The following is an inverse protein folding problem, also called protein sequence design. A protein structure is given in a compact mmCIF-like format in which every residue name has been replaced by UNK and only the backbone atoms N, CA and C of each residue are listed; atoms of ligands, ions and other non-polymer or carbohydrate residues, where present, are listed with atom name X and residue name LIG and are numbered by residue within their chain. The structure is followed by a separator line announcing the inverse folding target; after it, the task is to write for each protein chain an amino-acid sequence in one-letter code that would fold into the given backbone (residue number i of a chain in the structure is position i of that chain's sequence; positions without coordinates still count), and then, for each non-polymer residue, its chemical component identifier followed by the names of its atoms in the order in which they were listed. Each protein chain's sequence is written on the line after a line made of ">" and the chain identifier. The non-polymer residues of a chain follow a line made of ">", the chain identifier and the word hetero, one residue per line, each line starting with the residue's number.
data_IF_079980689339
#
_entry.id   IF_079980689339
#
_cell.length_a   1.000
_cell.length_b   1.000
_cell.length_c   1.000
_cell.angle_alpha   90.00
_cell.angle_beta   90.00
_cell.angle_gamma   90.00
#
_symmetry.space_group_name_H-M   'P 1'
#
loop_
_entity.id
_entity.type
_entity.pdbx_description
1 polymer ?
#
# COMPACT_ATOMS: atom_id res chain seq x y z
N UNK A 1 14.17 -51.84 13.31
CA UNK A 1 13.21 -50.81 12.49
C UNK A 1 14.00 -49.31 12.91
N UNK A 2 14.52 -48.57 12.02
CA UNK A 2 15.00 -47.25 11.93
C UNK A 2 13.87 -46.09 11.89
N UNK A 3 13.59 -45.77 13.40
CA UNK A 3 12.62 -44.76 13.62
C UNK A 3 13.16 -43.59 12.37
N UNK A 4 11.94 -43.06 11.29
CA UNK A 4 12.32 -42.08 10.47
C UNK A 4 11.89 -40.72 11.61
N UNK A 5 12.48 -39.50 11.19
CA UNK A 5 12.58 -38.69 11.43
C UNK A 5 11.14 -38.51 11.18
N UNK A 6 10.22 -37.38 12.61
CA UNK A 6 8.94 -36.82 12.56
C UNK A 6 8.78 -35.75 10.89
N UNK A 7 7.88 -36.20 10.38
CA UNK A 7 7.55 -35.63 8.65
C UNK A 7 7.82 -33.86 9.27
N UNK A 8 8.48 -33.97 7.81
CA UNK A 8 8.67 -32.16 7.48
C UNK A 8 7.01 -31.36 7.08
N UNK A 9 7.58 -30.15 7.85
CA UNK A 9 6.05 -29.45 8.22
C UNK A 9 5.41 -29.05 6.60
N UNK A 10 4.62 -29.11 6.44
CA UNK A 10 3.86 -29.05 5.04
C UNK A 10 3.86 -27.89 4.45
N UNK A 11 4.24 -27.47 3.35
CA UNK A 11 4.63 -25.60 2.94
C UNK A 11 3.22 -24.96 2.63
N UNK A 12 3.68 -24.35 3.71
CA UNK A 12 3.13 -23.04 3.94
C UNK A 12 2.61 -22.70 2.09
N UNK A 13 1.14 -21.75 1.80
CA UNK A 13 0.70 -21.24 1.00
C UNK A 13 1.87 -19.70 0.79
N UNK A 14 2.19 -19.04 1.29
CA UNK A 14 3.15 -18.19 1.33
C UNK A 14 4.72 -18.83 0.86
N UNK A 15 5.35 -20.18 1.24
CA UNK A 15 6.57 -20.69 0.70
C UNK A 15 6.09 -21.05 -0.68
N UNK A 16 4.95 -21.68 -0.84
CA UNK A 16 4.27 -22.09 -2.15
C UNK A 16 4.86 -20.80 -3.24
N UNK A 17 3.93 -19.54 -2.59
CA UNK A 17 3.86 -18.74 -4.34
C UNK A 17 5.10 -17.83 -3.85
N UNK A 18 6.49 -18.03 -2.86
CA UNK A 18 7.14 -17.57 -3.02
C UNK A 18 8.41 -18.46 -3.69
N UNK A 19 8.25 -19.65 -4.09
CA UNK A 19 8.95 -20.83 -4.35
C UNK A 19 8.68 -20.61 -5.83
N UNK A 20 7.20 -20.20 -6.37
CA UNK A 20 6.37 -20.43 -7.52
C UNK A 20 7.40 -18.95 -8.43
N UNK A 21 7.29 -18.29 -7.24
CA UNK A 21 7.68 -16.84 -8.09
C UNK A 21 9.57 -16.62 -8.19
N UNK A 22 10.31 -17.62 -6.94
CA UNK A 22 11.77 -17.70 -7.70
C UNK A 22 12.01 -18.44 -9.06
N UNK A 23 11.34 -19.74 -9.03
CA UNK A 23 11.69 -20.65 -10.12
C UNK A 23 10.73 -19.89 -11.34
N UNK A 24 9.51 -18.91 -11.58
CA UNK A 24 9.37 -18.22 -12.97
C UNK A 24 10.14 -17.02 -12.81
N UNK A 25 10.78 -16.38 -12.02
CA UNK A 25 11.98 -15.05 -12.15
C UNK A 25 13.16 -15.71 -12.42
N UNK A 26 13.69 -16.70 -12.32
CA UNK A 26 14.82 -17.54 -12.81
C UNK A 26 14.53 -17.96 -14.30
N UNK A 27 12.98 -18.06 -14.72
CA UNK A 27 13.28 -18.38 -16.56
C UNK A 27 13.59 -17.18 -16.77
N UNK A 28 14.31 -16.16 -17.05
CA UNK A 28 14.38 -15.16 -17.91
C UNK A 28 14.77 -16.21 -19.21
N UNK A 29 14.05 -16.00 -20.25
CA UNK A 29 14.54 -16.55 -21.60
C UNK A 29 15.97 -15.89 -21.77
N UNK A 30 16.65 -16.67 -22.17
CA UNK A 30 17.93 -16.75 -22.96
C UNK A 30 18.26 -15.87 -23.80
N UNK A 31 18.33 -14.33 -23.21
CA UNK A 31 18.72 -13.33 -24.46
C UNK A 31 19.06 -13.44 -25.83
N UNK A 32 17.87 -13.53 -26.68
CA UNK A 32 18.55 -13.99 -27.88
C UNK A 32 19.29 -12.39 -28.56
N UNK A 33 20.70 -12.86 -28.84
CA UNK A 33 21.11 -11.91 -29.39
C UNK A 33 21.08 -11.01 -30.91
N UNK A 34 19.86 -10.26 -30.57
CA UNK A 34 19.81 -9.93 -31.72
C UNK A 34 21.12 -8.62 -32.62
N UNK A 35 21.59 -9.04 -33.51
CA UNK A 35 22.20 -8.34 -34.04
C UNK A 35 21.77 -6.53 -34.74
N UNK A 36 22.56 -5.77 -33.87
CA UNK A 36 22.13 -4.18 -33.81
C UNK A 36 22.39 -3.51 -35.63
N UNK A 37 21.30 -2.61 -35.95
CA UNK A 37 21.36 -1.52 -36.81
C UNK A 37 20.70 -0.98 -36.73
N UNK A 38 21.36 0.62 -36.75
CA UNK A 38 21.40 1.84 -37.22
C UNK A 38 19.83 3.19 -36.25
N UNK A 39 20.81 4.12 -36.49
CA UNK A 39 20.26 5.39 -35.62
C UNK A 39 18.80 6.00 -36.23
N UNK A 40 18.15 6.61 -35.83
CA UNK A 40 17.31 7.37 -36.37
C UNK A 40 17.04 8.86 -35.07
N UNK A 41 17.08 9.84 -34.77
CA UNK A 41 17.24 10.35 -33.60
C UNK A 41 15.03 10.87 -34.04
N UNK A 42 14.59 11.02 -32.87
CA UNK A 42 13.49 11.59 -32.87
C UNK A 42 13.49 12.70 -31.47
N UNK A 43 12.81 13.64 -31.21
CA UNK A 43 13.16 14.83 -30.44
C UNK A 43 11.86 13.85 -29.37
N UNK A 44 12.30 13.72 -28.22
CA UNK A 44 11.12 14.05 -26.92
C UNK A 44 11.77 14.78 -25.92
N UNK A 45 10.97 16.14 -25.28
CA UNK A 45 11.14 16.32 -24.15
C UNK A 45 11.09 15.46 -23.18
N UNK A 46 11.55 15.95 -21.83
CA UNK A 46 11.48 15.35 -20.57
C UNK A 46 12.21 16.08 -19.37
N UNK A 47 10.64 16.11 -18.98
CA UNK A 47 10.73 16.22 -17.45
C UNK A 47 10.69 15.25 -16.94
N UNK A 48 10.95 15.34 -15.37
CA UNK A 48 10.71 14.03 -14.41
C UNK A 48 12.08 14.08 -13.60
N UNK A 49 12.60 13.46 -12.45
CA UNK A 49 11.76 14.11 -10.99
C UNK A 49 12.55 13.51 -9.82
N UNK A 50 12.45 14.14 -8.92
CA UNK A 50 13.28 13.68 -7.55
C UNK A 50 12.45 12.36 -7.17
N UNK A 51 12.68 11.33 -6.70
CA UNK A 51 12.03 10.18 -5.92
C UNK A 51 12.49 9.31 -4.74
N UNK A 52 11.19 9.84 -3.40
CA UNK A 52 11.69 9.15 -2.26
C UNK A 52 10.64 7.85 -2.74
N UNK A 53 11.16 6.73 -2.67
CA UNK A 53 10.03 5.19 -2.73
C UNK A 53 9.46 5.28 -1.21
N UNK A 54 8.21 5.16 -0.95
CA UNK A 54 7.83 4.18 0.47
C UNK A 54 7.09 5.00 1.60
N UNK A 55 7.79 5.93 2.31
CA UNK A 55 7.77 6.70 3.22
C UNK A 55 6.83 8.14 2.68
N UNK A 56 7.15 8.65 1.99
CA UNK A 56 6.30 10.21 1.46
C UNK A 56 5.41 9.78 0.17
N UNK A 57 5.13 9.09 -0.12
CA UNK A 57 4.66 8.80 -1.07
C UNK A 57 2.62 8.78 -0.86
N UNK A 58 2.59 8.85 0.13
CA UNK A 58 1.10 8.97 0.67
C UNK A 58 0.28 10.64 0.61
N UNK A 59 1.23 11.34 0.27
CA UNK A 59 1.28 13.03 0.32
C UNK A 59 2.22 13.75 -0.66
N UNK A 60 2.33 13.18 -1.82
CA UNK A 60 2.62 13.61 -3.09
C UNK A 60 1.79 15.01 -3.31
N UNK A 61 2.25 15.96 -3.66
CA UNK A 61 1.11 17.24 -4.12
C UNK A 61 0.61 17.09 -5.40
N UNK A 62 0.57 16.01 -6.31
CA UNK A 62 0.00 15.81 -7.64
C UNK A 62 -0.58 14.56 -7.12
N UNK A 63 -1.61 14.50 -6.97
CA UNK A 63 -2.78 13.14 -7.26
C UNK A 63 -2.76 12.01 -8.08
N UNK A 64 -2.00 11.53 -8.13
CA UNK A 64 -1.01 10.81 -8.90
C UNK A 64 -0.07 9.33 -8.18
N UNK A 65 -0.81 8.83 -6.84
CA UNK A 65 0.11 7.64 -6.72
C UNK A 65 1.74 7.18 -7.57
N UNK A 66 2.41 7.75 -7.77
CA UNK A 66 3.86 7.56 -8.84
C UNK A 66 3.74 6.33 -8.63
N UNK A 67 3.44 5.78 -9.28
CA UNK A 67 3.73 4.12 -9.83
C UNK A 67 5.46 4.03 -9.62
N UNK A 68 5.84 3.55 -8.96
CA UNK A 68 6.84 2.82 -9.30
C UNK A 68 7.07 2.60 -10.85
N UNK A 69 7.47 3.55 -11.89
CA UNK A 69 7.96 2.83 -13.42
C UNK A 69 9.76 2.60 -12.82
N UNK A 70 8.69 0.53 -12.34
CA UNK A 70 9.60 -0.08 -12.43
C UNK A 70 9.62 0.06 -14.27
N UNK A 71 11.14 -0.07 -14.71
CA UNK A 71 11.47 0.45 -15.66
C UNK A 71 10.63 0.13 -17.10
N UNK A 72 10.57 0.82 -18.20
CA UNK A 72 9.43 0.80 -19.40
C UNK A 72 9.15 -0.65 -19.83
N UNK A 73 7.88 -0.95 -19.51
CA UNK A 73 7.42 -2.08 -19.50
C UNK A 73 7.55 -2.79 -21.29
N UNK A 74 8.53 -3.42 -21.34
CA UNK A 74 9.19 -4.44 -22.55
C UNK A 74 7.58 -4.77 -23.17
N UNK A 75 6.91 -4.36 -24.09
CA UNK A 75 5.72 -4.63 -25.27
C UNK A 75 4.97 -5.75 -25.12
N UNK A 76 5.38 -6.59 -24.24
CA UNK A 76 4.50 -7.96 -23.48
C UNK A 76 3.57 -7.80 -22.91
N UNK A 77 3.50 -6.75 -22.07
CA UNK A 77 2.58 -6.44 -20.81
C UNK A 77 1.20 -5.52 -20.83
N UNK A 78 0.60 -6.00 -22.02
CA UNK A 78 -0.87 -5.51 -22.45
C UNK A 78 -1.58 -6.51 -21.94
N UNK A 79 -1.46 -8.08 -21.52
CA UNK A 79 -2.24 -8.67 -21.30
C UNK A 79 -2.28 -8.52 -19.57
N UNK A 80 -3.77 -9.09 -19.25
CA UNK A 80 -4.01 -8.70 -17.52
C UNK A 80 -3.73 -10.03 -17.01
N UNK A 81 -3.29 -9.60 -15.91
CA UNK A 81 -1.92 -10.62 -15.23
C UNK A 81 -3.21 -11.88 -14.47
N UNK A 82 -2.97 -12.57 -15.01
CA UNK A 82 -3.49 -14.04 -14.44
C UNK A 82 -3.74 -14.26 -13.29
N UNK A 83 -4.06 -13.07 -12.45
CA UNK A 83 -4.40 -13.22 -10.48
C UNK A 83 -5.39 -14.23 -10.77
N UNK A 84 -4.86 -15.30 -9.28
CA UNK A 84 -5.55 -15.99 -8.96
C UNK A 84 -7.09 -15.61 -8.11
N UNK A 85 -7.87 -15.53 -7.92
CA UNK A 85 -9.17 -16.15 -6.67
C UNK A 85 -8.81 -15.88 -5.80
N UNK A 86 -8.96 -15.81 -4.49
CA UNK A 86 -8.84 -15.75 -3.37
C UNK A 86 -8.84 -17.34 -2.81
N UNK A 87 -8.21 -17.99 -2.23
CA UNK A 87 -8.03 -19.27 -1.17
C UNK A 87 -9.54 -19.61 -0.23
N UNK A 88 -9.94 -20.30 -0.61
CA UNK A 88 -10.89 -20.99 0.55
C UNK A 88 -10.54 -20.14 1.96
N UNK A 89 -8.92 -20.93 2.38
CA UNK A 89 -8.57 -20.53 3.73
C UNK A 89 -8.64 -18.85 3.83
N UNK A 90 -8.12 -18.12 2.79
CA UNK A 90 -8.54 -16.59 2.79
C UNK A 90 -9.48 -16.13 3.11
N UNK A 91 -10.74 -16.95 2.39
CA UNK A 91 -12.01 -16.43 2.05
C UNK A 91 -12.39 -16.60 4.06
N UNK A 92 -12.54 -17.85 4.50
CA UNK A 92 -12.50 -18.34 6.10
C UNK A 92 -11.41 -16.94 6.51
N UNK A 93 -10.67 -16.89 6.53
CA UNK A 93 -10.10 -15.67 7.23
C UNK A 93 -10.77 -13.95 7.30
N UNK A 94 -11.22 -14.20 6.15
CA UNK A 94 -11.96 -12.45 5.95
C UNK A 94 -13.47 -12.76 6.32
N UNK A 95 -13.78 -14.08 6.43
CA UNK A 95 -15.42 -14.02 7.10
C UNK A 95 -14.79 -14.16 8.86
N UNK A 96 -14.16 -14.83 9.27
CA UNK A 96 -13.63 -14.08 10.69
C UNK A 96 -13.58 -12.80 10.87
N UNK A 97 -12.56 -12.47 10.28
CA UNK A 97 -12.60 -10.94 10.60
C UNK A 97 -14.10 -10.18 10.68
N UNK A 98 -14.74 -10.13 9.73
CA UNK A 98 -15.97 -9.66 9.10
C UNK A 98 -16.79 -10.06 10.51
N UNK A 99 -17.13 -11.38 11.16
CA UNK A 99 -17.32 -11.68 12.20
C UNK A 99 -17.07 -10.63 13.57
N UNK A 100 -15.87 -10.25 13.68
CA UNK A 100 -15.38 -9.81 14.71
C UNK A 100 -15.49 -7.97 14.62
N UNK A 101 -15.47 -7.52 13.42
CA UNK A 101 -15.94 -6.85 12.76
C UNK A 101 -17.20 -6.08 13.41
N UNK A 102 -18.20 -7.28 13.13
CA UNK A 102 -19.72 -6.53 13.97
C UNK A 102 -19.67 -6.09 15.66
N UNK A 103 -18.49 -7.08 16.44
CA UNK A 103 -18.46 -7.14 17.30
C UNK A 103 -17.23 -5.58 17.90
N UNK A 104 -16.79 -4.97 17.02
CA UNK A 104 -15.97 -3.88 16.88
C UNK A 104 -16.20 -2.56 17.67
N UNK A 105 -15.54 -1.60 17.66
CA UNK A 105 -15.94 -0.27 17.84
C UNK A 105 -17.04 0.59 17.28
N UNK A 106 -18.32 0.51 18.02
CA UNK A 106 -18.99 1.99 16.82
C UNK A 106 -18.30 3.09 16.42
N UNK A 107 -18.89 3.26 15.20
CA UNK A 107 -18.53 4.89 14.68
C UNK A 107 -18.47 5.71 15.70
N UNK A 108 -17.18 6.46 15.55
CA UNK A 108 -16.96 8.14 15.94
C UNK A 108 -18.18 8.95 15.74
N UNK A 109 -18.19 9.59 16.97
CA UNK A 109 -19.44 11.12 16.30
C UNK A 109 -18.19 11.92 16.30
N UNK A 110 -18.11 12.57 15.20
CA UNK A 110 -17.74 13.77 14.66
C UNK A 110 -18.22 15.00 14.77
N UNK A 111 -17.96 15.82 15.70
CA UNK A 111 -18.55 17.03 16.06
C UNK A 111 -18.31 17.82 15.10
N UNK A 112 -19.41 19.44 14.62
CA UNK A 112 -18.81 20.56 13.41
C UNK A 112 -17.24 21.04 14.27
N UNK A 113 -16.36 21.02 13.26
CA UNK A 113 -14.99 22.35 14.19
C UNK A 113 -13.63 20.89 14.77
N UNK A 114 -14.41 19.51 14.94
CA UNK A 114 -13.69 18.63 15.36
C UNK A 114 -12.60 18.16 14.13
N UNK A 115 -11.38 17.43 14.41
CA UNK A 115 -10.48 16.68 13.30
C UNK A 115 -10.44 15.47 13.54
N UNK A 116 -9.98 14.62 12.52
CA UNK A 116 -9.70 13.13 13.02
C UNK A 116 -7.66 13.40 12.81
N UNK A 117 -7.23 12.77 14.35
CA UNK A 117 -6.13 12.69 14.39
C UNK A 117 -5.65 11.40 14.29
N UNK A 118 -4.75 10.60 13.03
CA UNK A 118 -3.89 9.90 12.83
C UNK A 118 -2.30 9.82 13.09
N UNK A 119 -2.20 8.63 14.42
CA UNK A 119 -0.71 8.60 14.50
C UNK A 119 -0.50 7.41 13.66
N UNK A 120 0.79 7.90 12.89
CA UNK A 120 1.36 6.60 11.93
C UNK A 120 2.95 6.25 12.67
N UNK A 121 3.02 5.10 12.95
CA UNK A 121 4.57 4.82 13.25
C UNK A 121 5.15 3.63 12.99
N UNK A 122 5.99 3.33 12.03
CA UNK A 122 6.83 2.73 11.18
C UNK A 122 7.75 2.56 10.79
N UNK A 123 8.23 2.28 9.44
CA UNK A 123 9.76 1.59 8.97
C UNK A 123 9.35 1.44 7.71
N UNK A 124 10.30 2.36 7.05
CA UNK A 124 10.35 2.43 5.31
C UNK A 124 11.90 2.19 4.77
N UNK A 125 12.01 1.61 3.62
CA UNK A 125 13.50 1.75 3.00
C UNK A 125 13.17 3.29 2.15
N UNK A 126 14.54 3.27 2.66
CA UNK A 126 14.75 4.38 1.90
C UNK A 126 15.32 3.96 0.73
N UNK A 127 15.98 4.31 -0.65
CA UNK A 127 16.40 4.08 -1.85
C UNK A 127 16.84 5.37 -1.76
N UNK A 128 18.27 5.50 -1.55
CA UNK A 128 18.68 6.36 -2.17
C UNK A 128 19.29 6.13 -3.61
N UNK A 129 18.29 7.12 -4.56
CA UNK A 129 18.91 7.46 -5.95
C UNK A 129 20.82 7.65 -5.73
N UNK A 130 21.34 6.76 -6.12
CA UNK A 130 22.75 7.14 -6.26
C UNK A 130 22.95 8.00 -7.30
N UNK A 131 22.52 9.23 -6.99
CA UNK A 131 22.83 10.60 -7.51
C UNK A 131 24.66 10.66 -7.40
N UNK A 132 25.45 9.41 -7.52
CA UNK A 132 26.89 9.34 -7.92
C UNK A 132 27.78 10.69 -8.87
N UNK A 133 27.66 11.97 -7.17
CA UNK A 133 28.88 12.81 -7.98
C UNK A 133 28.69 13.80 -9.11
N UNK A 134 27.86 13.78 -9.44
CA UNK A 134 27.93 14.93 -10.67
C UNK A 134 27.31 16.67 -9.77
N UNK A 135 28.74 16.77 -8.67
CA UNK A 135 29.08 18.12 -8.59
C UNK A 135 29.36 18.88 -10.02
N UNK A 136 29.12 18.76 -10.97
CA UNK A 136 29.57 19.43 -12.11
C UNK A 136 28.95 20.29 -12.38
N UNK A 137 29.19 21.81 -12.12
CA UNK A 137 28.51 23.20 -12.76
C UNK A 137 29.14 22.45 -14.58
N UNK A 138 27.61 22.65 -15.22
CA UNK A 138 27.76 23.21 -16.74
C UNK A 138 26.97 21.79 -17.95
N UNK A 139 27.07 20.75 -17.21
CA UNK A 139 26.38 19.39 -18.04
C UNK A 139 24.81 19.76 -18.47
N UNK A 140 24.28 20.81 -19.17
CA UNK A 140 22.75 20.09 -19.74
C UNK A 140 22.67 19.09 -20.69
N UNK A 141 22.11 17.89 -20.74
CA UNK A 141 21.66 17.38 -21.16
C UNK A 141 21.49 15.76 -21.14
N UNK A 142 22.72 15.56 -20.12
CA UNK A 142 22.68 14.01 -19.63
C UNK A 142 21.68 13.51 -18.90
N UNK A 143 20.79 12.50 -19.34
CA UNK A 143 19.44 11.43 -18.74
C UNK A 143 20.36 11.06 -17.18
N UNK A 144 19.86 11.75 -16.26
CA UNK A 144 20.11 11.23 -14.93
C UNK A 144 20.31 9.45 -15.07
N UNK A 145 21.71 9.18 -14.25
CA UNK A 145 22.16 8.01 -14.07
C UNK A 145 20.54 7.07 -13.21
N UNK A 146 20.31 6.15 -14.12
CA UNK A 146 19.42 5.10 -13.53
C UNK A 146 19.71 4.95 -12.08
N UNK A 147 18.17 5.25 -11.36
CA UNK A 147 18.64 4.94 -9.94
C UNK A 147 18.88 3.52 -9.46
N UNK A 148 19.89 2.86 -9.03
CA UNK A 148 20.57 1.79 -8.28
C UNK A 148 19.62 1.28 -7.19
N UNK A 149 18.18 0.94 -7.63
CA UNK A 149 18.12 0.11 -6.58
C UNK A 149 18.33 -1.12 -5.72
N UNK A 150 19.09 -1.35 -6.08
CA UNK A 150 20.06 -2.67 -5.35
C UNK A 150 19.70 -2.86 -4.42
N UNK A 151 20.06 -1.67 -3.25
CA UNK A 151 19.77 -1.65 -1.65
C UNK A 151 19.17 -0.44 -1.31
N UNK A 152 18.52 -0.89 -0.09
CA UNK A 152 17.57 0.05 0.75
C UNK A 152 18.05 0.54 1.66
N UNK A 153 18.14 1.36 2.87
CA UNK A 153 18.32 1.59 3.97
C UNK A 153 16.75 1.54 5.04
N UNK A 154 16.49 0.89 6.10
CA UNK A 154 15.14 0.97 6.69
C UNK A 154 15.33 2.09 7.63
N UNK A 155 14.26 3.12 7.84
CA UNK A 155 14.41 4.37 9.07
C UNK A 155 13.32 4.08 9.07
N UNK A 156 13.25 4.54 10.50
CA UNK A 156 11.90 4.61 11.09
C UNK A 156 10.91 6.12 10.57
N UNK A 157 9.56 5.83 10.58
CA UNK A 157 8.93 6.87 9.65
C UNK A 157 7.78 7.15 11.27
N UNK A 158 7.62 8.31 11.86
CA UNK A 158 6.41 8.56 12.39
C UNK A 158 5.50 9.53 11.54
N UNK A 159 4.93 9.83 11.58
CA UNK A 159 3.30 10.64 11.25
C UNK A 159 2.40 10.87 11.65
N UNK A 160 2.21 12.47 12.20
CA UNK A 160 1.27 12.52 12.86
C UNK A 160 -0.10 13.82 11.83
N UNK A 161 -0.93 12.88 11.45
CA UNK A 161 -1.77 13.90 10.60
C UNK A 161 -3.22 14.19 11.39
N UNK A 162 -3.64 15.87 10.89
CA UNK A 162 -4.94 16.23 11.50
C UNK A 162 -5.68 16.04 10.09
N UNK A 163 -7.01 15.22 9.69
CA UNK A 163 -7.60 15.52 8.89
C UNK A 163 -9.23 15.75 9.09
N UNK A 164 -9.48 17.20 8.23
CA UNK A 164 -11.32 17.43 8.25
C UNK A 164 -11.83 16.35 7.59
N UNK A 165 -12.66 16.11 9.12
CA UNK A 165 -13.68 14.62 8.55
C UNK A 165 -14.90 15.44 6.97
N UNK A 166 -14.95 16.10 6.27
CA UNK A 166 -15.29 16.78 5.57
C UNK A 166 -14.44 17.02 4.12
N UNK A 167 -14.49 15.57 3.74
CA UNK A 167 -13.50 15.07 2.72
C UNK A 167 -11.92 14.99 2.89
N UNK A 168 -11.94 14.15 4.53
CA UNK A 168 -10.68 13.81 4.96
C UNK A 168 -9.30 14.75 4.19
N UNK A 169 -9.36 15.87 4.24
CA UNK A 169 -8.64 17.35 3.79
C UNK A 169 -7.26 17.02 4.85
N UNK A 170 -6.25 16.98 4.29
CA UNK A 170 -5.04 16.99 5.85
C UNK A 170 -5.34 18.07 6.00
N UNK A 171 -5.25 19.09 7.26
CA UNK A 171 -4.93 20.18 7.90
C UNK A 171 -3.46 20.47 8.55
N UNK A 172 -2.94 19.20 8.64
CA UNK A 172 -1.05 19.52 9.22
C UNK A 172 -0.90 17.77 9.19
N UNK A 173 0.59 18.11 8.75
CA UNK A 173 0.93 16.89 8.95
C UNK A 173 2.59 17.12 9.27
N UNK A 174 2.81 16.25 10.12
CA UNK A 174 4.45 16.12 10.70
C UNK A 174 5.18 15.19 10.99
N UNK A 175 6.37 14.88 11.12
CA UNK A 175 7.42 13.52 11.53
C UNK A 175 7.44 13.72 13.20
N UNK A 176 6.46 14.12 14.23
CA UNK A 176 6.44 14.35 15.26
C UNK A 176 7.90 15.73 15.74
N UNK A 177 8.36 16.03 15.18
CA UNK A 177 9.16 16.96 15.40
C UNK A 177 9.32 18.21 14.16
N UNK A 178 9.17 18.05 12.68
CA UNK A 178 8.89 19.17 11.69
C UNK A 178 7.70 19.05 11.26
N UNK A 179 6.71 20.37 10.83
CA UNK A 179 5.79 20.05 10.02
C UNK A 179 6.48 20.09 8.44
N UNK A 180 5.52 18.76 7.98
CA UNK A 180 5.82 18.19 6.64
C UNK A 180 4.83 19.32 5.68
N UNK A 181 4.00 19.56 6.16
CA UNK A 181 3.21 20.65 5.12
C UNK A 181 1.99 20.56 5.69
N UNK A 182 0.54 21.34 5.25
CA UNK A 182 -0.42 22.07 5.28
C UNK A 182 -0.22 21.23 3.96
N UNK A 183 -1.62 20.33 3.91
CA UNK A 183 -2.36 20.18 2.35
C UNK A 183 -2.84 21.30 1.59
N UNK A 184 -2.54 22.22 2.06
CA UNK A 184 -3.05 23.80 1.64
C UNK A 184 -2.03 24.27 0.51
N UNK A 185 -2.03 23.16 -1.00
CA UNK A 185 -2.60 23.93 -2.10
C UNK A 185 -2.86 22.45 -2.93
N UNK A 186 -3.76 21.76 -2.49
CA UNK A 186 -4.99 21.44 -2.90
C UNK A 186 -6.10 22.03 -3.19
N UNK A 187 -5.89 22.66 -4.51
CA UNK A 187 -7.27 23.69 -4.26
C UNK A 187 -8.55 23.06 -4.04
N UNK A 188 -9.76 23.42 -3.22
CA UNK A 188 -10.45 22.95 -2.72
C UNK A 188 -11.22 22.23 -3.44
N UNK A 189 -11.38 20.97 -2.73
CA UNK A 189 -11.57 19.92 -3.79
C UNK A 189 -12.77 20.09 -3.99
N UNK A 190 -13.30 20.37 -5.05
CA UNK A 190 -14.62 20.56 -5.75
C UNK A 190 -15.46 19.19 -4.86
N UNK A 191 -16.67 19.93 -4.58
CA UNK A 191 -17.63 18.99 -4.18
C UNK A 191 -18.08 17.47 -4.60
N UNK A 192 -17.79 17.98 -6.15
CA UNK A 192 -18.02 16.99 -7.21
C UNK A 192 -17.20 15.44 -6.67
N UNK A 193 -15.38 15.57 -6.07
CA UNK A 193 -14.62 14.70 -6.13
C UNK A 193 -15.16 14.04 -4.61
N UNK A 194 -16.02 14.16 -3.89
CA UNK A 194 -16.92 13.89 -3.16
C UNK A 194 -16.76 11.99 -2.99
N UNK A 195 -15.93 11.10 -2.28
CA UNK A 195 -16.16 9.94 -2.57
C UNK A 195 -15.09 8.75 -1.82
N UNK A 196 -14.61 8.13 -2.33
CA UNK A 196 -13.56 7.17 -1.81
C UNK A 196 -12.68 7.46 -1.75
N UNK A 197 -11.95 8.76 -2.56
CA UNK A 197 -10.47 9.83 -2.33
C UNK A 197 -10.92 10.60 -1.35
N UNK A 198 -11.93 11.53 -1.15
CA UNK A 198 -12.13 11.99 -0.27
C UNK A 198 -13.70 12.09 0.16
N UNK A 199 -13.75 11.27 1.35
CA UNK A 199 -14.83 10.73 1.69
C UNK A 199 -15.56 11.07 2.93
N UNK A 200 -16.93 11.94 2.93
CA UNK A 200 -17.58 12.28 4.29
C UNK A 200 -18.32 11.60 4.94
N UNK A 201 -18.28 11.98 6.37
CA UNK A 201 -19.18 10.90 7.21
C UNK A 201 -20.68 10.80 7.13
N UNK A 202 -21.56 11.50 5.85
CA UNK A 202 -22.32 11.20 5.21
C UNK A 202 -22.21 10.33 4.45
N UNK A 203 -21.09 10.51 3.29
CA UNK A 203 -20.83 9.58 2.19
C UNK A 203 -20.95 8.31 3.11
N UNK A 204 -19.90 8.33 3.95
CA UNK A 204 -19.79 6.92 4.24
C UNK A 204 -20.78 6.40 4.94
N UNK A 205 -21.82 6.52 5.60
CA UNK A 205 -22.87 6.37 6.17
C UNK A 205 -24.18 6.06 5.12
N UNK A 206 -23.75 6.16 4.39
CA UNK A 206 -24.49 6.10 2.87
C UNK A 206 -24.03 4.76 2.16
N UNK A 207 -23.04 4.44 1.81
CA UNK A 207 -22.38 3.30 2.25
C UNK A 207 -23.21 1.66 1.94
N UNK A 208 -23.39 1.01 1.22
CA UNK A 208 -24.55 -0.47 1.04
C UNK A 208 -23.64 -0.98 2.31
N UNK A 209 -24.37 -1.82 3.29
CA UNK A 209 -23.59 -2.53 3.95
C UNK A 209 -23.78 -4.36 3.25
N UNK A 210 -24.22 -4.69 2.46
CA UNK A 210 -24.29 -5.70 1.74
C UNK A 210 -22.91 -5.63 1.04
N UNK A 211 -22.09 -6.95 0.98
CA UNK A 211 -20.95 -7.28 0.42
C UNK A 211 -20.51 -6.85 -1.06
N UNK A 212 -21.51 -7.51 -1.49
CA UNK A 212 -21.58 -7.27 -3.26
C UNK A 212 -22.10 -6.18 -3.50
N UNK A 213 -23.09 -5.59 -3.14
CA UNK A 213 -23.30 -4.07 -3.51
C UNK A 213 -22.72 -3.11 -3.32
N UNK A 214 -21.34 -3.28 -2.10
CA UNK A 214 -20.54 -2.54 -2.25
C UNK A 214 -19.30 -2.68 -2.66
N UNK A 215 -18.92 -3.84 -2.70
CA UNK A 215 -17.84 -4.21 -4.00
C UNK A 215 -18.22 -3.66 -5.01
N UNK A 216 -19.43 -3.44 -5.78
CA UNK A 216 -19.93 -3.02 -7.22
C UNK A 216 -19.58 -1.66 -6.91
N UNK A 217 -20.51 -0.82 -5.93
CA UNK A 217 -20.15 0.63 -6.09
C UNK A 217 -18.44 0.94 -5.78
N UNK A 218 -17.82 0.18 -4.56
CA UNK A 218 -16.44 0.52 -4.91
C UNK A 218 -15.72 0.55 -6.05
N UNK A 219 -16.12 -0.46 -6.88
CA UNK A 219 -15.09 -0.54 -7.92
C UNK A 219 -15.05 0.64 -9.04
N UNK A 220 -16.79 0.40 -9.14
CA UNK A 220 -16.99 1.74 -10.31
C UNK A 220 -16.06 2.95 -9.75
N UNK A 221 -16.13 3.70 -8.48
CA UNK A 221 -15.45 4.96 -7.89
C UNK A 221 -13.75 4.67 -7.86
N UNK A 222 -13.44 3.07 -7.83
CA UNK A 222 -11.72 3.41 -7.89
C UNK A 222 -11.23 3.65 -9.17
N UNK A 223 -12.65 3.23 -10.41
CA UNK A 223 -12.13 3.57 -12.11
C UNK A 223 -10.94 2.62 -12.42
N UNK A 224 -10.47 2.66 -13.83
CA UNK A 224 -9.64 1.78 -14.43
C UNK A 224 -7.69 1.84 -13.83
N UNK A 225 -7.14 0.86 -13.91
CA UNK A 225 -6.09 0.84 -13.22
C UNK A 225 -4.92 1.51 -13.97
N UNK A 226 -5.32 1.58 -15.28
CA UNK A 226 -4.37 1.79 -16.50
C UNK A 226 -3.12 0.97 -16.74
N UNK A 227 -2.02 0.54 -15.93
CA UNK A 227 -1.30 -0.16 -16.20
C UNK A 227 -1.15 -1.55 -15.48
N UNK A 228 -2.34 -1.20 -14.29
CA UNK A 228 -2.78 -2.18 -13.07
C UNK A 228 -3.98 -2.76 -13.27
N UNK A 229 -4.23 -3.59 -12.83
CA UNK A 229 -5.91 -4.51 -12.73
C UNK A 229 -6.73 -3.46 -11.93
N UNK A 230 -7.87 -3.36 -12.17
CA UNK A 230 -8.79 -2.86 -11.47
C UNK A 230 -8.91 -3.55 -10.22
N UNK A 231 -8.90 -4.59 -9.68
CA UNK A 231 -8.93 -5.10 -8.53
C UNK A 231 -7.65 -4.23 -7.56
N UNK A 232 -6.42 -3.74 -8.01
CA UNK A 232 -5.32 -3.12 -7.62
C UNK A 232 -5.72 -1.51 -7.45
N UNK A 233 -6.10 -1.48 -8.57
CA UNK A 233 -7.27 0.17 -7.85
C UNK A 233 -7.69 0.08 -7.14
N UNK A 234 -8.74 -0.92 -6.93
CA UNK A 234 -10.00 -1.02 -5.92
C UNK A 234 -8.84 -1.23 -4.31
N UNK A 235 -7.87 -2.01 -4.18
CA UNK A 235 -6.71 -2.32 -3.47
C UNK A 235 -6.31 -1.14 -2.69
N UNK A 236 -5.43 -0.35 -3.47
CA UNK A 236 -4.83 1.26 -3.18
C UNK A 236 -6.06 1.82 -2.44
N UNK A 237 -7.20 2.23 -3.45
CA UNK A 237 -8.32 2.87 -2.55
C UNK A 237 -8.58 2.44 -1.45
N UNK A 238 -9.11 1.12 -1.14
CA UNK A 238 -9.79 0.77 0.28
C UNK A 238 -8.53 0.57 0.86
N UNK A 239 -6.87 0.57 0.99
CA UNK A 239 -5.75 1.17 1.98
C UNK A 239 -5.79 2.48 2.34
N UNK A 240 -6.27 3.28 1.71
CA UNK A 240 -6.45 4.61 1.80
C UNK A 240 -7.49 5.20 2.44
N UNK A 241 -8.55 4.49 2.56
CA UNK A 241 -9.71 4.28 2.87
C UNK A 241 -10.07 3.79 4.53
N UNK A 242 -9.29 2.77 4.69
CA UNK A 242 -8.86 2.21 6.22
C UNK A 242 -8.05 2.69 6.92
N UNK A 243 -7.06 3.73 6.52
CA UNK A 243 -6.00 4.53 6.79
C UNK A 243 -6.67 5.93 7.05
N UNK A 244 -7.72 6.18 6.75
CA UNK A 244 -8.19 7.74 6.84
C UNK A 244 -9.66 7.40 7.78
N UNK A 245 -10.30 6.86 7.68
CA UNK A 245 -12.01 6.80 7.66
C UNK A 245 -12.15 5.22 8.84
N UNK A 246 -11.61 4.45 8.91
CA UNK A 246 -11.60 2.95 9.68
C UNK A 246 -12.47 3.31 11.09
N UNK A 247 -12.33 4.50 11.66
CA UNK A 247 -13.00 5.57 12.74
C UNK A 247 -14.43 5.68 12.61
N UNK A 248 -14.62 6.04 11.36
CA UNK A 248 -16.04 6.82 11.18
C UNK A 248 -16.85 5.38 10.52
N UNK A 249 -16.35 4.45 9.77
CA UNK A 249 -16.90 2.97 10.27
C UNK A 249 -17.94 2.12 10.74
N UNK A 250 -19.72 2.07 10.32
CA UNK A 250 -19.67 1.05 11.57
C UNK A 250 -19.97 -0.43 11.84
N UNK A 251 -19.78 -1.04 12.88
CA UNK A 251 -19.68 -2.31 12.82
C UNK A 251 -19.90 -3.06 10.99
N UNK A 252 -21.00 -3.06 11.12
CA UNK A 252 -21.63 -3.73 9.70
C UNK A 252 -20.90 -3.25 8.26
N UNK A 253 -20.68 -2.09 8.29
CA UNK A 253 -19.87 -1.47 6.98
C UNK A 253 -18.27 -1.91 6.94
N UNK A 254 -17.80 -1.95 8.15
CA UNK A 254 -16.22 -2.73 8.45
C UNK A 254 -16.46 -4.15 7.96
N UNK A 255 -17.59 -4.88 8.24
CA UNK A 255 -17.58 -6.73 8.49
C UNK A 255 -18.16 -6.45 7.06
N UNK A 256 -18.88 -5.58 5.93
CA UNK A 256 -18.63 -5.51 4.78
C UNK A 256 -18.01 -5.38 3.75
N UNK A 257 -17.03 -4.59 3.90
CA UNK A 257 -15.40 -3.89 3.63
C UNK A 257 -14.87 -5.35 3.46
N UNK A 258 -14.65 -5.91 4.28
CA UNK A 258 -13.87 -6.91 4.94
C UNK A 258 -14.53 -8.56 3.43
N UNK A 259 -15.18 -7.91 3.76
CA UNK A 259 -16.20 -9.45 2.57
C UNK A 259 -15.98 -8.88 1.37
N UNK A 260 -16.04 -7.57 1.16
CA UNK A 260 -15.74 -7.40 -0.61
C UNK A 260 -14.28 -7.62 -1.24
N UNK A 261 -13.57 -8.03 0.06
CA UNK A 261 -12.44 -8.76 -0.35
C UNK A 261 -12.12 -9.75 -0.94
N UNK A 262 -13.56 -10.62 -0.62
CA UNK A 262 -13.52 -12.45 -1.25
C UNK A 262 -13.51 -12.26 -2.55
N UNK A 263 -13.86 -11.21 -3.12
CA UNK A 263 -14.30 -11.12 -4.81
C UNK A 263 -13.26 -10.80 -5.39
N UNK A 264 -12.09 -10.20 -4.82
CA UNK A 264 -10.69 -9.93 -5.23
C UNK A 264 -10.07 -11.02 -5.88
N UNK A 265 -9.13 -10.92 -7.09
CA UNK A 265 -7.97 -11.21 -7.33
C UNK A 265 -6.95 -11.28 -6.78
N UNK A 266 -5.91 -12.28 -6.74
CA UNK A 266 -4.82 -11.66 -6.17
C UNK A 266 -4.34 -11.99 -4.48
N UNK A 267 -5.41 -11.82 -3.80
CA UNK A 267 -5.79 -11.95 -2.18
C UNK A 267 -4.97 -13.49 -1.84
N UNK A 268 -4.47 -12.56 -0.82
CA UNK A 268 -4.15 -13.86 0.24
C UNK A 268 -3.91 -13.60 1.84
N UNK A 269 -3.62 -14.06 2.37
CA UNK A 269 -4.09 -13.67 4.08
C UNK A 269 -2.63 -14.65 4.78
N UNK A 270 -2.08 -13.96 6.25
CA UNK A 270 -1.04 -14.54 6.89
C UNK A 270 -1.24 -13.96 8.45
N UNK A 271 -0.86 -14.74 9.11
CA UNK A 271 -0.49 -14.09 10.79
C UNK A 271 0.27 -13.57 10.75
N UNK A 272 0.44 -12.41 11.42
CA UNK A 272 1.68 -11.89 11.95
C UNK A 272 1.92 -10.69 13.19
N UNK A 273 2.89 -10.92 13.98
CA UNK A 273 2.95 -10.10 15.03
C UNK A 273 3.85 -9.14 14.57
N UNK A 274 3.80 -7.48 14.76
CA UNK A 274 4.19 -6.80 15.29
C UNK A 274 3.93 -5.93 16.49
N UNK A 275 5.06 -5.91 17.59
CA UNK A 275 5.20 -4.69 18.82
C UNK A 275 4.44 -6.04 19.92
N UNK A 276 4.72 -7.11 19.58
CA UNK A 276 4.06 -8.05 20.14
C UNK A 276 2.62 -8.43 20.31
N UNK A 277 1.92 -7.29 19.41
CA UNK A 277 0.26 -7.68 18.94
C UNK A 277 0.01 -8.63 17.74
N UNK A 278 -0.53 -9.77 17.90
CA UNK A 278 -0.74 -10.46 16.79
C UNK A 278 -2.03 -10.02 15.67
N UNK A 279 -1.59 -10.16 14.45
CA UNK A 279 -2.32 -9.46 13.62
C UNK A 279 -2.89 -10.03 12.28
N UNK A 280 -3.60 -10.08 11.63
CA UNK A 280 -3.69 -10.58 10.06
C UNK A 280 -3.47 -9.75 9.25
N UNK A 281 -2.14 -10.49 8.46
CA UNK A 281 -2.02 -9.74 7.40
C UNK A 281 -3.28 -10.22 5.68
N UNK A 282 -3.51 -9.51 5.58
CA UNK A 282 -4.26 -9.56 4.25
C UNK A 282 -3.62 -8.66 3.43
N UNK A 283 -3.06 -9.44 1.93
CA UNK A 283 -2.08 -9.00 1.16
C UNK A 283 -3.15 -9.23 -0.35
N UNK A 284 -2.84 -8.11 -0.95
CA UNK A 284 -2.89 -8.09 -3.03
C UNK A 284 -1.89 -8.57 -3.41
N UNK A 285 -1.51 -9.19 -3.99
CA UNK A 285 -0.30 -9.16 -5.16
C UNK A 285 -0.74 -9.63 -6.54
N UNK A 286 0.27 -8.24 -6.99
CA UNK A 286 0.82 -7.84 -8.34
C UNK A 286 1.66 -7.36 -8.83
N UNK A 287 2.30 -8.23 -10.66
CA UNK A 287 3.41 -7.54 -10.52
C UNK A 287 4.55 -7.42 -9.72
N UNK A 288 5.06 -8.34 -8.74
CA UNK A 288 6.25 -8.63 -7.80
C UNK A 288 6.30 -7.76 -7.11
N UNK A 289 4.88 -6.89 -6.61
CA UNK A 289 4.36 -6.08 -5.08
C UNK A 289 3.40 -6.66 -4.47
N UNK A 290 3.33 -6.92 -3.33
CA UNK A 290 2.31 -7.14 -2.17
C UNK A 290 2.29 -6.00 -1.36
N UNK A 291 0.92 -5.56 -1.42
CA UNK A 291 0.94 -4.67 -0.63
C UNK A 291 -0.46 -4.99 0.57
N UNK A 292 0.03 -4.70 1.89
CA UNK A 292 -0.52 -5.55 3.11
C UNK A 292 -1.96 -4.56 3.64
N UNK A 293 -2.37 -4.91 3.92
CA UNK A 293 -3.54 -4.20 5.41
C UNK A 293 -3.65 -5.10 6.39
N UNK A 294 -3.26 -4.59 7.33
CA UNK A 294 -3.07 -5.44 8.87
C UNK A 294 -4.54 -5.28 10.15
N UNK A 295 -4.72 -6.07 10.12
CA UNK A 295 -6.24 -6.41 11.03
C UNK A 295 -5.85 -6.73 12.55
N UNK A 296 -6.55 -6.04 13.01
CA UNK A 296 -6.84 -6.67 14.55
C UNK A 296 -8.11 -8.05 14.55
N UNK A 297 -7.29 -9.26 14.71
CA UNK A 297 -8.01 -10.00 14.60
C UNK A 297 -9.33 -10.11 16.00
N UNK A 298 -9.20 -9.10 16.89
CA UNK A 298 -10.09 -9.06 18.17
C UNK A 298 -11.25 -8.45 17.53
N UNK A 299 -10.87 -7.44 16.55
CA UNK A 299 -11.92 -5.99 16.35
C UNK A 299 -12.75 -6.22 14.87
N UNK A 300 -11.48 -6.67 13.99
CA UNK A 300 -11.60 -6.56 12.57
C UNK A 300 -11.05 -5.16 11.99
N UNK A 301 -10.67 -4.26 13.02
CA UNK A 301 -10.33 -2.82 12.49
C UNK A 301 -8.59 -3.02 11.62
N UNK A 302 -8.91 -1.82 10.64
CA UNK A 302 -7.68 -1.97 10.04
C UNK A 302 -6.61 -1.13 11.04
N UNK A 303 -5.41 -1.61 11.42
CA UNK A 303 -4.65 -0.71 12.45
C UNK A 303 -2.81 -0.86 11.55
N UNK A 304 -2.93 -1.15 10.50
CA UNK A 304 -1.27 -0.80 9.77
C UNK A 304 -1.24 -1.28 8.71
N UNK A 305 0.10 -1.32 7.94
CA UNK A 305 0.01 -1.56 6.35
C UNK A 305 1.45 -2.03 6.26
N UNK A 306 1.71 -2.87 5.07
CA UNK A 306 3.45 -3.44 4.89
C UNK A 306 3.05 -3.67 3.62
N UNK A 307 4.61 -3.60 3.07
CA UNK A 307 4.44 -3.38 1.78
C UNK A 307 5.17 -4.16 1.65
N UNK A 308 5.57 -5.27 0.45
CA UNK A 308 6.66 -6.08 0.18
C UNK A 308 7.31 -6.05 -1.21
N UNK A 309 8.34 -6.56 -1.71
CA UNK A 309 8.65 -6.64 -2.85
C UNK A 309 8.63 -8.16 -3.01
N UNK A 310 8.33 -8.79 -4.49
CA UNK A 310 8.76 -10.33 -4.54
C UNK A 310 9.98 -10.50 -5.27
N UNK A 311 10.34 -9.22 -5.80
CA UNK A 311 12.00 -8.94 -6.80
C UNK A 311 12.87 -9.52 -5.89
N UNK A 312 13.45 -10.48 -6.29
CA UNK A 312 14.74 -11.54 -5.27
C UNK A 312 16.13 -10.73 -5.35
N UNK A 313 16.27 -9.94 -6.13
CA UNK A 313 17.46 -8.77 -6.21
C UNK A 313 17.48 -8.00 -5.27
N UNK A 314 16.29 -7.96 -4.54
CA UNK A 314 16.66 -6.36 -4.11
C UNK A 314 17.26 -6.60 -2.67
N UNK A 315 18.09 -5.57 -2.20
CA UNK A 315 19.02 -5.71 -0.24
C UNK A 315 18.57 -4.95 0.13
N UNK A 316 17.50 -5.08 1.19
CA UNK A 316 17.12 -4.62 2.68
C UNK A 316 18.45 -4.21 3.54
N UNK A 317 18.82 -3.55 4.07
CA UNK A 317 19.58 -3.50 4.74
C UNK A 317 19.26 -2.57 6.24
N UNK A 318 18.70 -3.60 7.26
CA UNK A 318 18.42 -2.65 8.54
C UNK A 318 19.78 -2.47 9.07
N UNK A 319 19.74 -1.19 9.59
CA UNK A 319 20.52 -0.53 10.62
C UNK A 319 20.59 -0.63 11.82
N UNK A 320 21.60 -0.28 12.57
CA UNK A 320 21.10 -0.64 14.15
C UNK A 320 20.20 0.22 14.59
N UNK A 321 19.22 -0.53 15.49
CA UNK A 321 18.37 -0.45 16.21
C UNK A 321 17.00 -0.33 15.23
N UNK A 322 17.35 -0.61 14.05
CA UNK A 322 16.11 -0.93 13.63
C UNK A 322 15.54 -2.54 13.66
N UNK A 323 14.08 -3.25 14.34
CA UNK A 323 13.70 -4.01 14.27
C UNK A 323 13.98 -4.80 12.55
N UNK A 324 14.67 -6.54 13.33
CA UNK A 324 14.40 -7.38 12.07
C UNK A 324 13.16 -7.21 11.10
N UNK A 325 12.78 -6.75 10.60
CA UNK A 325 11.79 -6.89 9.29
C UNK A 325 12.30 -8.27 8.55
N UNK A 326 11.12 -8.67 8.01
CA UNK A 326 11.12 -9.81 6.86
C UNK A 326 12.03 -9.04 5.74
N UNK A 327 13.36 -9.58 4.92
CA UNK A 327 14.02 -9.36 3.73
C UNK A 327 12.95 -8.87 2.85
N UNK A 328 11.65 -9.11 2.57
CA UNK A 328 11.13 -8.69 1.61
C UNK A 328 10.27 -7.44 1.89
N UNK A 329 10.05 -6.76 3.43
CA UNK A 329 9.34 -6.09 3.45
C UNK A 329 10.20 -5.03 2.88
N UNK A 330 9.59 -3.99 2.18
CA UNK A 330 10.01 -2.71 2.17
C UNK A 330 9.63 -1.59 2.79
N UNK A 331 8.37 -1.75 3.20
CA UNK A 331 7.80 -0.92 4.24
C UNK A 331 6.57 -1.39 5.39
N UNK A 332 6.72 -1.61 6.64
CA UNK A 332 5.84 -1.82 7.63
C UNK A 332 5.85 -0.34 8.46
N UNK A 333 3.91 -0.38 8.79
CA UNK A 333 3.88 0.40 9.70
C UNK A 333 2.57 0.25 10.49
N UNK A 334 2.07 0.77 11.59
CA UNK A 334 0.72 1.02 12.38
C UNK A 334 0.50 1.76 12.63
N UNK A 335 -0.96 2.02 12.81
CA UNK A 335 -1.88 3.53 12.89
C UNK A 335 -2.84 3.52 14.00
N UNK A 336 -3.31 4.68 14.62
CA UNK A 336 -4.31 4.65 15.97
C UNK A 336 -4.84 6.04 15.11
N UNK A 337 -6.24 5.94 15.48
CA UNK A 337 -7.29 6.79 14.70
C UNK A 337 -7.87 7.90 16.22
N UNK A 338 -8.11 9.04 16.40
CA UNK A 338 -9.09 9.16 17.30
C UNK A 338 -9.55 10.83 16.62
N UNK A 339 -10.84 11.37 17.29
CA UNK A 339 -11.38 12.70 17.11
C UNK A 339 -10.89 13.49 18.37
N UNK A 340 -9.83 14.52 17.63
CA UNK A 340 -9.67 15.30 18.48
C UNK A 340 -10.42 16.62 18.52
N UNK A 341 -10.12 18.02 18.66
CA UNK A 341 -10.76 19.72 18.92
C UNK A 341 -10.13 20.32 18.03
N UNK A 342 -8.40 20.33 18.06
CA UNK A 342 -7.90 21.39 17.24
C UNK A 342 -6.53 20.47 16.58
N UNK A 343 -5.89 21.01 15.74
CA UNK A 343 -4.47 20.22 15.60
C UNK A 343 -3.43 20.50 16.55
N UNK A 344 -3.39 19.72 17.08
CA UNK A 344 -1.95 19.65 17.55
C UNK A 344 -2.30 18.65 19.35
N UNK A 345 -3.64 18.38 19.38
CA UNK A 345 -4.26 17.62 20.21
C UNK A 345 -3.82 16.08 19.93
N UNK A 346 -3.84 15.12 20.68
CA UNK A 346 -3.35 13.79 20.17
C UNK A 346 -4.47 12.90 21.06
#
# INVERSE_FOLDING_TARGET
>A
MRDLPPGLPEPTDESVSRTWHRITAQRKPARARTPSRILVPAMAAALVAGLVVGGAALFRPDGGGGDLEAGSPSDEKTAEPNLTPASPQTVAVLHALAEAAKHGPAAAKVRPGQLIFVYHDGWAASFQANAGGAKGEGAAGAAPPEANLESGTIERQIREMWFDPQGMVPRSITDGSKELGTGGDRGQVEPTDLGLRAPTPEWIAGLPTDPEQLRGKLRELAGEGGAWSTDHSLWNALQDFYFTSDLLMTPELRAALLLSFTGLRGITSSETTIDGRRLVAVRHTERGVGDEILFDPATGSAVGRRSVTLDADLKIVSGPGVPKLDPDVTYQATWTQKVVATVGDR
#
